data_IF_866213991841
#
_entry.id   IF_866213991841
#
_cell.length_a   1.000
_cell.length_b   1.000
_cell.length_c   1.000
_cell.angle_alpha   90.00
_cell.angle_beta   90.00
_cell.angle_gamma   90.00
#
_symmetry.space_group_name_H-M   'P 1'
#
loop_
_entity.id
_entity.type
_entity.pdbx_description
1 polymer ?
#
# COMPACT_ATOMS: atom_id res chain seq x y z
N UNK A 1 -17.05 34.69 -8.84
CA UNK A 1 -16.05 33.89 -7.98
C UNK A 1 -14.89 33.84 -8.41
N UNK A 2 -13.77 34.15 -7.80
CA UNK A 2 -12.08 34.03 -8.21
C UNK A 2 -11.71 32.31 -8.19
N UNK A 3 -11.86 31.39 -8.91
CA UNK A 3 -10.95 29.98 -9.24
C UNK A 3 -10.84 30.10 -8.37
N UNK A 4 -9.64 30.81 -7.25
CA UNK A 4 -8.91 30.61 -5.77
C UNK A 4 -10.34 30.17 -4.99
N UNK A 5 -11.37 30.32 -4.95
CA UNK A 5 -12.59 29.80 -3.62
C UNK A 5 -12.70 28.75 -3.64
N UNK A 6 -13.47 27.91 -5.26
CA UNK A 6 -13.69 26.72 -5.65
C UNK A 6 -13.48 25.67 -4.49
N UNK A 7 -12.13 25.21 -4.36
CA UNK A 7 -11.63 24.42 -3.31
C UNK A 7 -12.04 24.33 -1.79
N UNK A 8 -11.78 25.65 -0.99
CA UNK A 8 -12.26 25.85 0.68
C UNK A 8 -13.91 25.68 0.41
N UNK A 9 -15.10 26.17 -1.10
CA UNK A 9 -16.37 26.46 -0.84
C UNK A 9 -16.47 24.79 -0.60
N UNK A 10 -16.00 24.36 -1.41
CA UNK A 10 -16.23 22.47 -2.05
C UNK A 10 -15.82 21.81 -0.31
N UNK A 11 -14.70 22.16 0.03
CA UNK A 11 -14.44 21.49 1.32
C UNK A 11 -15.09 21.82 2.24
N UNK A 12 -16.00 22.93 2.65
CA UNK A 12 -16.53 24.00 3.75
C UNK A 12 -18.34 23.04 3.29
N UNK A 13 -18.21 23.02 2.09
CA UNK A 13 -19.82 22.45 1.82
C UNK A 13 -20.00 20.81 2.14
N UNK A 14 -19.16 19.99 1.43
CA UNK A 14 -18.83 18.49 0.97
C UNK A 14 -19.49 17.92 2.84
N UNK A 15 -20.10 17.06 2.02
CA UNK A 15 -20.81 15.89 3.01
C UNK A 15 -21.61 16.34 3.98
N UNK A 16 -21.92 17.80 3.62
CA UNK A 16 -23.62 17.53 4.80
C UNK A 16 -23.47 17.79 6.19
N UNK A 17 -22.04 18.08 6.64
CA UNK A 17 -21.51 17.98 7.82
C UNK A 17 -20.83 19.33 8.28
N UNK A 18 -21.30 19.42 9.71
CA UNK A 18 -20.39 20.74 10.30
C UNK A 18 -18.73 20.83 10.44
N UNK A 19 -17.93 21.63 9.39
CA UNK A 19 -16.63 21.28 9.38
C UNK A 19 -16.00 21.62 10.95
N UNK A 20 -14.84 21.20 11.25
CA UNK A 20 -14.16 21.36 12.76
C UNK A 20 -12.67 21.73 11.87
N UNK A 21 -12.38 22.46 12.47
CA UNK A 21 -11.08 23.42 12.06
C UNK A 21 -9.98 22.19 12.93
N UNK A 22 -8.64 22.35 12.46
CA UNK A 22 -8.10 21.77 13.44
C UNK A 22 -6.70 22.47 13.48
N UNK A 23 -6.38 23.13 14.54
CA UNK A 23 -5.28 24.17 14.81
C UNK A 23 -4.21 24.74 14.27
N UNK A 24 -3.65 22.73 14.07
CA UNK A 24 -1.97 23.16 13.41
C UNK A 24 -1.98 22.28 11.95
N UNK A 25 -1.84 23.57 11.20
CA UNK A 25 -0.92 22.91 10.18
C UNK A 25 -0.08 22.03 9.64
N UNK A 26 -0.29 21.41 8.49
CA UNK A 26 0.60 20.46 7.76
C UNK A 26 1.40 21.06 7.14
N UNK A 27 3.01 21.50 7.41
CA UNK A 27 4.15 21.86 7.06
C UNK A 27 3.77 23.70 7.02
N UNK A 28 3.23 23.85 7.89
CA UNK A 28 2.86 25.16 8.20
C UNK A 28 1.98 25.89 7.39
N UNK A 29 1.24 25.51 6.31
CA UNK A 29 0.32 25.76 5.61
C UNK A 29 -0.47 25.41 4.98
N UNK A 30 -0.71 24.15 5.04
CA UNK A 30 -2.11 23.52 4.39
C UNK A 30 -3.29 22.91 5.54
N UNK A 31 -4.06 23.46 5.76
CA UNK A 31 -5.21 23.34 7.26
C UNK A 31 -5.85 22.29 7.21
N UNK A 32 -6.27 21.68 7.83
CA UNK A 32 -6.91 20.49 7.96
C UNK A 32 -8.48 20.89 8.50
N UNK A 33 -9.65 20.00 7.80
CA UNK A 33 -11.12 20.10 8.43
C UNK A 33 -11.46 18.48 8.54
N UNK A 34 -12.10 18.28 10.10
CA UNK A 34 -12.45 17.13 10.20
C UNK A 34 -14.29 17.84 9.99
N UNK A 35 -14.76 16.61 8.91
CA UNK A 35 -16.41 15.99 8.73
C UNK A 35 -16.43 14.81 9.46
N UNK A 36 -17.84 15.20 10.11
CA UNK A 36 -18.17 13.89 10.60
C UNK A 36 -19.90 13.59 10.05
N UNK A 37 -20.20 13.11 9.21
CA UNK A 37 -21.32 12.85 8.18
C UNK A 37 -22.55 11.90 9.57
N UNK A 38 -23.43 12.15 8.87
CA UNK A 38 -24.50 11.61 9.90
C UNK A 38 -24.05 9.80 9.71
N UNK A 39 -23.75 8.85 9.87
CA UNK A 39 -23.91 7.49 9.87
C UNK A 39 -22.64 7.36 8.77
N UNK A 40 -21.92 8.17 8.66
CA UNK A 40 -20.28 8.02 8.01
C UNK A 40 -19.27 7.97 8.91
N UNK A 41 -18.07 7.45 8.46
CA UNK A 41 -17.01 7.43 9.34
C UNK A 41 -16.14 9.14 9.92
N UNK A 42 -15.54 9.35 10.46
CA UNK A 42 -14.61 10.59 10.38
C UNK A 42 -13.68 10.74 9.14
N UNK A 43 -14.17 11.80 8.13
CA UNK A 43 -13.24 12.62 7.18
C UNK A 43 -12.66 13.50 7.63
N UNK A 44 -11.61 13.48 7.82
CA UNK A 44 -10.34 14.08 7.53
C UNK A 44 -10.07 15.12 6.25
N UNK A 45 -10.10 16.09 5.79
CA UNK A 45 -9.64 17.01 4.29
C UNK A 45 -8.73 17.31 4.73
N UNK A 46 -7.72 18.05 3.61
CA UNK A 46 -6.75 18.98 3.79
C UNK A 46 -7.25 20.16 3.36
N UNK A 47 -7.14 21.84 3.61
CA UNK A 47 -7.82 22.81 2.80
C UNK A 47 -6.25 23.57 2.85
N UNK A 48 -6.06 23.34 1.03
CA UNK A 48 -5.11 24.38 0.80
C UNK A 48 -3.82 23.26 0.01
N UNK A 49 -4.13 22.14 -0.07
CA UNK A 49 -2.81 21.13 -0.53
C UNK A 49 -3.11 21.53 -2.26
N UNK A 50 -4.41 22.32 -3.08
CA UNK A 50 -4.94 22.53 -3.78
C UNK A 50 -3.94 23.68 -4.30
N UNK A 51 -3.43 24.39 -3.54
CA UNK A 51 -2.35 25.42 -3.66
C UNK A 51 -0.90 24.75 -4.39
N UNK A 52 -0.87 23.69 -3.70
CA UNK A 52 0.96 22.73 -3.51
C UNK A 52 1.18 23.01 -5.08
N UNK A 53 2.00 23.31 -5.74
CA UNK A 53 2.46 22.84 -7.47
C UNK A 53 2.48 21.48 -7.69
N UNK A 54 1.94 21.23 -8.97
CA UNK A 54 2.40 19.83 -9.50
C UNK A 54 2.68 20.50 -10.75
N UNK A 55 3.59 19.34 -11.54
CA UNK A 55 3.87 19.22 -12.68
C UNK A 55 2.86 18.52 -13.70
N UNK A 56 1.87 18.40 -13.29
CA UNK A 56 1.06 18.08 -13.86
C UNK A 56 -0.09 18.84 -14.33
N UNK A 57 -0.07 19.95 -13.60
CA UNK A 57 -0.97 20.96 -13.29
C UNK A 57 -2.69 21.19 -12.35
N UNK A 58 -2.11 19.88 -11.98
CA UNK A 58 -3.81 19.05 -11.49
C UNK A 58 -3.46 19.90 -10.24
N UNK A 59 -5.15 20.21 -9.68
CA UNK A 59 -5.31 20.83 -8.25
C UNK A 59 -6.00 19.33 -7.54
N UNK A 60 -5.55 19.34 -6.54
CA UNK A 60 -6.36 18.26 -5.55
C UNK A 60 -6.07 19.09 -4.18
N UNK A 61 -7.34 18.13 -3.24
CA UNK A 61 -7.21 18.32 -2.06
C UNK A 61 -7.07 16.95 -2.06
N UNK A 62 -6.45 16.55 -0.37
CA UNK A 62 -6.60 15.00 0.33
C UNK A 62 -7.70 14.98 1.03
N UNK A 63 -8.41 13.77 1.16
CA UNK A 63 -9.02 12.87 2.18
C UNK A 63 -8.58 12.03 2.52
N UNK A 64 -8.98 11.36 4.17
CA UNK A 64 -8.78 10.26 4.76
C UNK A 64 -9.83 9.93 5.52
N UNK A 65 -10.45 9.17 5.59
CA UNK A 65 -12.03 8.12 6.09
C UNK A 65 -11.12 7.33 7.54
N UNK A 66 -11.95 7.61 8.64
CA UNK A 66 -10.92 6.81 9.87
C UNK A 66 -12.14 6.82 10.70
N UNK A 67 -12.05 5.44 11.87
CA UNK A 67 -13.07 5.20 12.54
C UNK A 67 -12.72 6.82 13.95
N UNK A 68 -13.62 7.24 14.68
CA UNK A 68 -13.23 8.23 16.00
C UNK A 68 -12.53 7.55 16.88
N UNK A 69 -11.68 8.75 16.79
CA UNK A 69 -10.47 8.67 17.99
C UNK A 69 -9.11 8.19 16.96
N UNK A 70 -9.29 7.94 15.37
CA UNK A 70 -8.30 7.13 15.16
C UNK A 70 -7.84 8.93 14.05
N UNK A 71 -8.52 10.12 14.53
CA UNK A 71 -8.00 11.51 13.69
C UNK A 71 -6.49 11.57 13.34
N UNK A 72 -5.53 11.31 14.54
CA UNK A 72 -4.38 11.47 14.06
C UNK A 72 -3.50 10.26 13.46
N UNK A 73 -3.71 9.64 13.16
CA UNK A 73 -3.55 8.53 12.08
C UNK A 73 -3.86 8.91 10.54
N UNK A 74 -4.90 9.82 10.33
CA UNK A 74 -5.62 10.53 9.35
C UNK A 74 -4.57 11.70 8.84
N UNK A 75 -4.34 12.51 10.16
CA UNK A 75 -3.15 13.27 9.69
C UNK A 75 -1.97 13.07 9.68
N UNK A 76 -1.24 11.74 9.96
CA UNK A 76 -0.15 11.58 9.59
C UNK A 76 0.15 10.98 8.22
N UNK A 77 -1.15 10.70 7.65
CA UNK A 77 -1.54 10.53 6.16
C UNK A 77 -1.15 11.64 5.13
N UNK A 78 -2.31 12.31 5.44
CA UNK A 78 -2.12 13.50 5.00
C UNK A 78 -0.88 14.66 4.96
N UNK A 79 -0.07 14.22 6.01
CA UNK A 79 1.11 14.83 6.25
C UNK A 79 2.20 14.68 5.24
N UNK A 80 2.56 13.19 5.20
CA UNK A 80 3.34 12.19 4.40
C UNK A 80 2.50 12.24 2.99
N UNK A 81 1.93 12.43 2.32
CA UNK A 81 0.87 13.45 1.47
C UNK A 81 1.39 14.13 0.84
N UNK A 82 1.30 15.35 1.69
CA UNK A 82 1.68 16.66 1.25
C UNK A 82 2.91 17.19 1.15
N UNK A 83 3.81 16.13 1.91
CA UNK A 83 5.01 16.46 2.27
C UNK A 83 5.38 15.90 0.89
N UNK A 84 5.54 14.67 0.36
CA UNK A 84 5.51 13.80 -1.23
C UNK A 84 5.46 15.40 -2.10
N UNK A 85 3.60 15.87 -1.71
CA UNK A 85 3.13 16.89 -3.43
C UNK A 85 4.24 18.17 -2.88
N UNK A 86 4.55 18.27 -2.00
CA UNK A 86 5.27 20.01 -2.27
C UNK A 86 7.21 19.36 -2.31
N UNK A 87 7.61 18.37 -2.01
CA UNK A 87 8.61 18.18 -2.62
C UNK A 87 8.94 17.66 -4.27
N UNK A 88 7.97 16.26 -4.01
CA UNK A 88 8.21 16.00 -5.55
C UNK A 88 7.45 16.37 -7.00
N UNK A 89 6.35 17.43 -6.26
CA UNK A 89 5.32 18.38 -7.19
C UNK A 89 4.75 17.40 -8.41
N UNK A 90 4.31 16.14 -7.50
CA UNK A 90 3.41 14.96 -8.13
C UNK A 90 2.03 14.84 -7.43
N UNK A 91 1.03 14.27 -8.64
CA UNK A 91 -0.40 14.22 -7.68
C UNK A 91 -0.23 12.67 -7.37
N UNK A 92 -0.96 12.06 -6.30
CA UNK A 92 -0.58 10.91 -5.97
C UNK A 92 -1.12 9.67 -6.78
N UNK A 93 -0.78 8.83 -7.81
CA UNK A 93 -1.99 7.97 -8.57
C UNK A 93 -2.69 7.33 -8.28
N UNK A 94 -3.97 7.36 -8.71
CA UNK A 94 -4.95 6.52 -8.42
C UNK A 94 -4.83 5.00 -9.02
N UNK A 95 -5.17 4.52 -7.94
CA UNK A 95 -4.88 2.75 -7.86
C UNK A 95 -3.80 1.86 -7.83
N UNK A 96 -2.63 3.32 -7.98
CA UNK A 96 -1.27 2.35 -6.90
C UNK A 96 -1.13 2.81 -5.90
N UNK A 97 -0.73 1.73 -5.33
CA UNK A 97 -0.22 1.48 -3.53
C UNK A 97 1.22 2.06 -3.40
N UNK A 98 1.52 3.52 -2.91
CA UNK A 98 2.65 3.70 -1.96
C UNK A 98 3.20 2.92 -1.08
N UNK A 99 3.81 2.00 -0.82
CA UNK A 99 4.31 1.49 0.36
C UNK A 99 5.96 2.20 0.76
N UNK A 100 5.86 1.59 2.09
CA UNK A 100 7.02 1.83 3.08
C UNK A 100 7.21 0.21 3.55
N UNK A 101 8.66 0.09 3.80
CA UNK A 101 9.38 -1.15 4.47
C UNK A 101 8.53 -0.79 5.88
N UNK A 102 7.98 0.42 6.48
CA UNK A 102 7.63 -0.02 8.21
C UNK A 102 6.50 0.90 8.36
N UNK A 103 5.83 0.52 8.75
CA UNK A 103 4.23 1.34 9.49
C UNK A 103 4.56 2.71 9.55
N UNK A 104 3.73 3.74 9.23
CA UNK A 104 3.65 5.19 9.57
C UNK A 104 3.84 5.74 10.72
N UNK A 105 2.83 4.78 11.61
CA UNK A 105 2.35 5.01 13.14
C UNK A 105 2.80 3.79 13.92
N UNK A 106 3.13 3.62 15.03
CA UNK A 106 3.49 3.03 16.09
C UNK A 106 2.95 2.28 16.44
N UNK A 107 2.44 0.60 16.29
CA UNK A 107 1.76 0.35 17.02
C UNK A 107 0.61 -0.43 16.18
N UNK A 108 1.23 -0.16 14.59
CA UNK A 108 0.10 -0.45 13.38
C UNK A 108 1.08 -0.97 12.80
N UNK A 109 0.41 -1.94 11.77
CA UNK A 109 0.60 -2.37 10.60
C UNK A 109 0.47 -1.59 9.40
N UNK A 110 0.15 -0.46 9.45
CA UNK A 110 0.02 0.50 8.21
C UNK A 110 1.13 1.03 7.53
N UNK A 111 1.37 0.66 6.79
CA UNK A 111 2.53 0.55 6.11
C UNK A 111 2.50 1.59 4.28
N UNK A 112 1.47 1.47 4.06
CA UNK A 112 0.98 1.82 2.55
C UNK A 112 0.04 2.94 2.52
N UNK A 113 -0.70 3.52 1.80
CA UNK A 113 -1.21 4.51 1.20
C UNK A 113 -1.96 4.20 -0.45
N UNK A 114 -3.13 4.13 -0.69
CA UNK A 114 -3.32 4.08 -1.53
C UNK A 114 -4.40 4.97 -2.00
N UNK A 115 -4.41 5.72 -3.09
CA UNK A 115 -5.70 6.61 -3.59
C UNK A 115 -6.87 5.89 -4.61
N UNK A 116 -8.05 6.13 -3.85
CA UNK A 116 -9.30 5.57 -4.28
C UNK A 116 -10.40 6.65 -4.71
N UNK A 117 -11.50 6.12 -5.47
CA UNK A 117 -12.55 6.57 -5.67
C UNK A 117 -13.19 7.21 -4.23
N UNK A 118 -13.51 7.81 -3.47
CA UNK A 118 -13.98 7.67 -2.62
C UNK A 118 -15.78 7.12 -2.28
N UNK A 119 -16.22 6.92 -0.92
CA UNK A 119 -17.84 6.03 -0.85
C UNK A 119 -18.47 7.39 -1.26
N UNK A 120 -18.69 8.43 -1.21
CA UNK A 120 -19.28 9.73 -1.45
C UNK A 120 -19.51 10.29 -2.94
N UNK A 121 -18.49 9.39 -3.78
CA UNK A 121 -19.07 9.65 -5.37
C UNK A 121 -18.28 10.87 -5.91
N UNK A 122 -18.68 10.83 -7.03
CA UNK A 122 -18.25 11.97 -8.04
C UNK A 122 -18.59 13.58 -7.47
N UNK A 123 -19.64 13.83 -6.62
CA UNK A 123 -20.06 14.90 -5.93
C UNK A 123 -19.16 15.51 -5.07
N UNK A 124 -18.61 14.49 -4.67
CA UNK A 124 -17.20 14.78 -3.60
C UNK A 124 -16.02 14.89 -4.27
N UNK A 125 -15.88 13.70 -5.14
CA UNK A 125 -14.22 13.69 -5.24
C UNK A 125 -14.17 15.00 -6.58
N UNK A 126 -15.29 15.54 -7.16
CA UNK A 126 -14.85 16.39 -8.37
C UNK A 126 -15.05 17.44 -7.87
N UNK A 127 -14.00 18.48 -7.82
CA UNK A 127 -14.16 20.31 -7.56
C UNK A 127 -14.56 20.55 -8.61
N UNK A 128 -15.88 21.46 -8.51
CA UNK A 128 -16.30 22.18 -10.05
C UNK A 128 -16.60 23.19 -10.07
N UNK A 129 -16.40 24.26 -10.76
CA UNK A 129 -16.50 25.89 -10.74
C UNK A 129 -18.06 25.99 -10.65
N UNK A 130 -19.10 27.01 -10.33
CA UNK A 130 -19.83 27.30 -10.43
C UNK A 130 -21.09 27.15 -11.46
N UNK A 131 -20.42 26.95 -12.57
CA UNK A 131 -20.72 26.81 -14.22
C UNK A 131 -21.12 25.34 -14.36
N UNK A 132 -19.89 24.38 -13.72
CA UNK A 132 -20.38 23.16 -12.96
C UNK A 132 -18.88 22.67 -14.34
N UNK A 133 -18.03 23.44 -14.82
CA UNK A 133 -16.60 23.01 -15.16
C UNK A 133 -15.66 22.14 -13.83
N UNK A 134 -14.50 21.36 -14.28
CA UNK A 134 -13.85 20.48 -13.82
C UNK A 134 -12.78 21.04 -13.14
N UNK A 135 -12.43 21.68 -11.96
CA UNK A 135 -11.47 22.36 -11.47
C UNK A 135 -9.88 21.27 -10.94
N UNK A 136 -10.42 20.26 -10.44
CA UNK A 136 -9.50 19.11 -9.85
C UNK A 136 -10.55 18.47 -8.77
N UNK A 137 -9.44 17.46 -8.17
CA UNK A 137 -10.18 17.13 -7.34
C UNK A 137 -10.21 16.31 -5.51
N UNK A 138 -10.43 16.02 -5.17
CA UNK A 138 -10.37 15.47 -3.89
C UNK A 138 -10.26 13.67 -3.95
N UNK A 139 -8.76 13.78 -3.40
CA UNK A 139 -8.26 12.69 -3.38
C UNK A 139 -8.47 11.68 -2.15
N UNK A 140 -9.02 10.71 -2.06
CA UNK A 140 -9.23 9.91 -0.87
C UNK A 140 -7.82 8.99 -0.69
N UNK A 141 -7.81 8.84 0.33
CA UNK A 141 -6.40 7.91 0.82
C UNK A 141 -6.91 7.13 1.55
N UNK A 142 -6.50 5.32 1.50
CA UNK A 142 -7.27 4.50 2.50
C UNK A 142 -5.52 3.94 2.64
N UNK A 143 -5.39 3.45 3.99
CA UNK A 143 -4.61 2.99 4.72
C UNK A 143 -4.86 1.57 4.95
N UNK A 144 -3.26 1.27 4.27
CA UNK A 144 -3.46 -0.69 3.95
C UNK A 144 -2.41 -0.77 4.97
N UNK A 145 -2.56 -2.22 5.20
CA UNK A 145 -1.03 -2.65 5.85
C UNK A 145 -0.06 -3.20 4.53
N UNK A 146 1.15 -3.77 4.30
CA UNK A 146 1.95 -4.26 3.32
C UNK A 146 1.06 -5.05 2.27
N UNK A 147 0.56 -6.30 3.40
CA UNK A 147 0.07 -7.45 2.46
C UNK A 147 -1.30 -6.62 1.54
N UNK A 148 -1.92 -6.31 2.13
CA UNK A 148 -3.26 -5.43 1.50
C UNK A 148 -2.95 -4.86 0.07
N UNK A 149 -1.83 -3.68 0.39
CA UNK A 149 -1.08 -3.27 -1.00
C UNK A 149 -0.43 -3.89 -1.61
N UNK A 150 0.21 -5.09 -1.29
CA UNK A 150 0.42 -6.39 -2.29
C UNK A 150 -0.83 -6.92 -3.01
N UNK A 151 -1.55 -7.41 -2.41
CA UNK A 151 -3.12 -7.51 -3.22
C UNK A 151 -3.56 -6.57 -3.90
N UNK A 152 -3.79 -5.57 -3.50
CA UNK A 152 -4.22 -4.63 -4.55
C UNK A 152 -3.66 -4.54 -5.58
N UNK A 153 -1.95 -4.38 -5.29
CA UNK A 153 -1.36 -3.91 -6.88
C UNK A 153 -1.53 -5.19 -7.72
N UNK A 154 -2.11 -6.14 -7.45
CA UNK A 154 -2.35 -7.82 -8.11
C UNK A 154 -3.63 -7.57 -8.91
N UNK A 155 -5.07 -7.47 -7.69
CA UNK A 155 -6.02 -7.55 -7.75
C UNK A 155 -7.21 -7.00 -7.85
N UNK A 156 -6.95 -5.35 -8.00
CA UNK A 156 -7.24 -3.92 -7.54
C UNK A 156 -8.13 -3.71 -6.41
N UNK A 157 -8.47 -2.67 -6.30
CA UNK A 157 -9.23 -2.26 -4.94
C UNK A 157 -10.40 -2.92 -5.03
N UNK A 158 -11.21 -2.93 -5.94
CA UNK A 158 -12.40 -3.66 -5.73
C UNK A 158 -12.44 -5.37 -4.83
N UNK A 159 -11.52 -5.76 -5.14
CA UNK A 159 -11.14 -7.32 -4.77
C UNK A 159 -10.75 -7.11 -2.95
N UNK A 160 -9.90 -5.84 -3.13
CA UNK A 160 -9.68 -5.92 -1.61
C UNK A 160 -11.03 -5.79 -0.63
N UNK A 161 -11.96 -4.65 -1.45
CA UNK A 161 -12.92 -4.53 -0.77
C UNK A 161 -14.07 -5.51 -0.44
N UNK A 162 -14.19 -6.50 -1.75
CA UNK A 162 -15.15 -8.02 -1.50
C UNK A 162 -14.36 -8.98 -0.39
N UNK A 163 -13.02 -9.05 -0.10
CA UNK A 163 -12.50 -9.99 0.86
C UNK A 163 -12.54 -9.17 2.35
N UNK A 164 -12.83 -7.63 2.54
CA UNK A 164 -13.31 -7.48 3.90
C UNK A 164 -14.64 -7.20 3.75
N UNK A 165 -15.31 -7.92 2.91
CA UNK A 165 -16.66 -7.16 3.04
C UNK A 165 -17.19 -5.95 2.75
N UNK A 166 -16.78 -5.04 3.39
CA UNK A 166 -16.91 -3.70 3.03
C UNK A 166 -15.53 -2.84 3.63
N UNK A 167 -15.98 -1.07 2.99
CA UNK A 167 -14.70 -0.85 2.81
C UNK A 167 -14.53 0.12 4.29
N UNK A 168 -15.47 -0.40 5.39
CA UNK A 168 -15.99 -0.15 6.95
C UNK A 168 -14.59 -0.58 7.59
N UNK A 169 -14.60 -1.72 7.06
CA UNK A 169 -13.72 -3.09 7.80
C UNK A 169 -12.37 -2.35 7.43
N UNK A 170 -11.77 -1.50 6.28
CA UNK A 170 -10.49 -1.20 6.06
C UNK A 170 -10.05 0.21 7.32
N UNK A 171 -11.35 1.08 8.02
CA UNK A 171 -11.23 1.57 8.50
C UNK A 171 -10.41 2.07 9.58
N UNK A 172 -10.33 1.14 10.70
CA UNK A 172 -9.74 0.82 11.67
C UNK A 172 -8.14 0.52 11.48
N UNK A 173 -7.27 1.56 11.55
CA UNK A 173 -5.71 1.79 11.20
C UNK A 173 -5.23 0.67 12.23
N UNK A 174 -5.64 0.36 13.67
CA UNK A 174 -5.28 -0.94 14.39
C UNK A 174 -5.93 -2.61 14.02
N UNK A 175 -6.34 -2.27 13.16
CA UNK A 175 -7.34 -4.21 12.58
C UNK A 175 -5.80 -4.66 11.87
N UNK A 176 -6.00 -5.84 12.09
CA UNK A 176 -5.31 -7.23 11.39
C UNK A 176 -5.24 -7.09 9.74
N UNK A 177 -4.70 -7.69 8.86
CA UNK A 177 -4.37 -7.43 7.91
C UNK A 177 -5.96 -7.93 7.09
N UNK A 178 -6.83 -7.85 6.51
CA UNK A 178 -8.00 -8.65 5.87
C UNK A 178 -7.23 -9.58 4.77
N UNK A 179 -6.14 -9.76 4.72
CA UNK A 179 -5.29 -10.70 3.73
C UNK A 179 -4.45 -11.13 4.15
N UNK A 180 -4.04 -12.81 4.43
CA UNK A 180 -2.94 -13.58 4.73
C UNK A 180 -1.46 -12.75 3.58
N UNK A 181 -0.39 -12.04 4.50
CA UNK A 181 0.46 -11.59 4.28
C UNK A 181 1.16 -12.53 2.85
N UNK A 182 1.28 -12.18 1.63
CA UNK A 182 2.20 -13.32 0.74
C UNK A 182 3.27 -12.66 0.86
N UNK A 183 4.55 -13.30 0.85
CA UNK A 183 5.84 -12.72 0.59
C UNK A 183 6.56 -13.15 1.35
N UNK A 184 7.85 -13.45 1.53
CA UNK A 184 9.23 -13.95 2.21
C UNK A 184 9.26 -12.57 3.22
N UNK A 185 9.48 -12.79 4.38
CA UNK A 185 10.14 -11.37 5.28
C UNK A 185 11.54 -11.41 4.38
N UNK A 186 12.20 -10.09 4.48
CA UNK A 186 13.69 -9.63 4.11
C UNK A 186 14.68 -10.40 4.80
N UNK A 187 14.34 -9.99 5.93
CA UNK A 187 15.48 -11.34 7.01
C UNK A 187 15.08 -12.90 7.15
N UNK A 188 14.59 -12.92 6.04
CA UNK A 188 14.68 -14.43 6.03
C UNK A 188 15.57 -15.50 5.56
N UNK A 189 15.88 -16.21 6.35
CA UNK A 189 16.82 -17.46 5.89
C UNK A 189 16.65 -17.94 4.56
N UNK A 190 17.63 -18.13 3.92
CA UNK A 190 17.61 -18.96 2.40
C UNK A 190 18.68 -20.14 3.06
N UNK A 191 17.62 -21.44 3.02
CA UNK A 191 19.01 -22.77 2.90
C UNK A 191 18.43 -23.19 1.80
N UNK A 192 19.98 -23.84 1.51
CA UNK A 192 20.42 -24.06 -0.34
C UNK A 192 21.57 -24.78 -0.23
N UNK A 193 21.54 -25.46 -1.18
CA UNK A 193 22.80 -26.55 -1.37
C UNK A 193 23.84 -25.91 -2.23
N UNK A 194 24.77 -26.51 -1.76
CA UNK A 194 26.16 -25.98 -2.13
C UNK A 194 25.98 -25.90 -4.15
N UNK A 195 25.03 -27.19 -4.73
CA UNK A 195 24.71 -27.44 -6.23
C UNK A 195 24.60 -25.82 -6.32
N UNK A 196 24.18 -25.06 -5.97
CA UNK A 196 23.83 -23.47 -6.66
C UNK A 196 24.55 -22.94 -6.92
N UNK A 197 26.10 -23.54 -6.78
CA UNK A 197 27.14 -22.96 -7.03
C UNK A 197 27.11 -23.20 -9.05
N UNK A 198 27.13 -24.14 -9.06
CA UNK A 198 26.67 -24.10 -10.83
C UNK A 198 25.78 -24.55 -11.30
N UNK A 199 24.30 -24.51 -11.02
CA UNK A 199 22.88 -25.04 -11.00
C UNK A 199 22.02 -23.67 -10.15
N UNK A 200 20.63 -22.96 -11.04
CA UNK A 200 20.09 -22.36 -10.50
C UNK A 200 19.11 -23.23 -10.17
N UNK A 201 18.36 -22.24 -8.83
CA UNK A 201 16.95 -22.93 -8.72
C UNK A 201 16.05 -23.40 -9.37
N UNK A 202 15.61 -24.44 -8.79
CA UNK A 202 14.71 -25.27 -9.55
C UNK A 202 13.10 -25.74 -8.21
N UNK A 203 13.27 -25.91 -7.31
CA UNK A 203 12.12 -25.78 -6.49
C UNK A 203 12.32 -24.62 -5.04
N UNK A 204 11.78 -23.77 -4.58
CA UNK A 204 12.34 -22.85 -3.88
C UNK A 204 10.50 -22.71 -2.76
N UNK A 205 10.68 -23.41 -1.65
CA UNK A 205 9.93 -23.48 -0.91
C UNK A 205 9.89 -22.30 -0.02
N UNK A 206 8.83 -21.68 0.80
CA UNK A 206 8.31 -20.88 1.81
C UNK A 206 7.65 -21.77 2.69
N UNK A 207 8.95 -21.63 3.76
CA UNK A 207 8.24 -22.71 4.99
C UNK A 207 7.19 -22.05 5.87
N UNK A 208 7.15 -20.70 5.49
CA UNK A 208 6.75 -19.67 6.57
C UNK A 208 7.64 -18.61 7.62
N UNK A 209 8.85 -19.38 7.92
CA UNK A 209 10.15 -19.05 8.69
C UNK A 209 10.94 -18.90 7.94
N UNK A 210 11.32 -19.47 7.17
CA UNK A 210 12.84 -19.74 6.19
C UNK A 210 12.17 -20.03 4.32
N UNK A 211 13.33 -19.64 3.48
CA UNK A 211 13.66 -20.62 2.42
C UNK A 211 14.35 -21.37 2.53
N UNK A 212 13.72 -22.40 1.54
CA UNK A 212 14.18 -23.58 1.25
C UNK A 212 14.70 -23.82 -0.13
N UNK A 213 15.51 -23.86 -1.24
CA UNK A 213 16.17 -24.14 -2.40
C UNK A 213 16.75 -24.83 -2.69
N UNK A 214 16.00 -26.14 -4.23
CA UNK A 214 16.53 -26.90 -4.54
C UNK A 214 17.04 -26.84 -5.97
N UNK A 215 17.91 -27.55 -6.54
CA UNK A 215 18.21 -27.35 -7.76
C UNK A 215 17.83 -28.67 -8.72
N UNK A 216 17.19 -29.93 -8.05
CA UNK A 216 16.45 -31.28 -8.63
C UNK A 216 18.03 -31.75 -8.43
N UNK A 217 19.02 -31.51 -8.57
CA UNK A 217 19.91 -32.28 -8.70
C UNK A 217 20.52 -33.49 -7.42
N UNK A 218 20.23 -33.04 -6.55
CA UNK A 218 20.79 -33.51 -4.94
C UNK A 218 19.91 -34.95 -4.89
N UNK A 219 20.39 -35.84 -4.47
CA UNK A 219 20.14 -37.40 -4.04
C UNK A 219 19.83 -37.07 -2.63
N UNK A 220 19.14 -37.91 -2.28
CA UNK A 220 19.15 -37.93 -0.62
C UNK A 220 20.37 -38.53 -0.26
N UNK A 221 21.12 -38.59 -0.12
CA UNK A 221 22.20 -39.08 0.89
C UNK A 221 23.28 -37.75 0.53
N UNK A 222 22.86 -36.80 -0.38
CA UNK A 222 23.56 -35.39 -0.38
C UNK A 222 22.59 -34.66 0.49
N UNK A 223 21.49 -34.59 0.36
CA UNK A 223 20.72 -33.68 1.70
C UNK A 223 20.97 -34.07 2.80
N UNK A 224 21.11 -35.05 3.35
CA UNK A 224 21.20 -36.01 4.39
C UNK A 224 22.24 -35.43 5.23
N UNK A 225 23.83 -34.90 4.34
CA UNK A 225 25.09 -34.06 4.84
C UNK A 225 24.66 -32.76 4.92
N UNK A 226 24.85 -32.60 6.54
CA UNK A 226 24.97 -30.55 6.56
C UNK A 226 26.16 -30.38 5.74
N UNK A 227 27.05 -30.81 5.50
CA UNK A 227 28.24 -29.90 5.17
C UNK A 227 27.63 -29.82 3.57
N UNK A 228 26.79 -30.11 2.72
CA UNK A 228 26.34 -29.66 1.62
C UNK A 228 25.47 -28.47 1.22
N UNK A 229 25.37 -27.82 2.58
CA UNK A 229 24.08 -26.65 3.12
C UNK A 229 24.46 -25.46 3.21
N UNK A 230 24.12 -24.33 2.50
CA UNK A 230 24.52 -23.12 2.75
C UNK A 230 23.19 -22.55 3.40
N UNK A 231 23.59 -21.16 4.50
CA UNK A 231 22.50 -20.33 4.58
C UNK A 231 22.68 -18.72 3.83
N UNK A 232 22.05 -18.67 3.24
CA UNK A 232 22.12 -17.46 2.90
C UNK A 232 20.80 -16.14 3.35
N UNK A 233 21.04 -14.78 3.32
CA UNK A 233 19.90 -13.73 3.04
C UNK A 233 18.78 -13.91 2.26
N UNK A 234 17.91 -13.40 1.95
CA UNK A 234 17.19 -13.04 1.16
C UNK A 234 17.35 -12.10 0.15
N UNK A 235 18.11 -11.02 0.76
CA UNK A 235 18.71 -10.24 -0.65
C UNK A 235 20.12 -10.86 -1.19
N UNK A 236 20.50 -11.92 -0.53
CA UNK A 236 22.08 -12.24 -1.09
C UNK A 236 21.15 -13.23 -2.32
N UNK A 237 20.48 -14.00 -2.40
CA UNK A 237 19.49 -14.90 -3.10
C UNK A 237 19.13 -14.31 -4.13
N UNK A 238 18.03 -13.19 -3.77
CA UNK A 238 17.64 -12.34 -4.95
C UNK A 238 18.73 -11.76 -5.47
N UNK A 239 20.07 -11.11 -5.16
CA UNK A 239 20.92 -10.48 -5.78
C UNK A 239 21.84 -11.61 -6.87
N UNK A 240 21.45 -13.08 -6.86
CA UNK A 240 22.04 -14.09 -7.42
C UNK A 240 20.87 -14.46 -8.57
N UNK A 241 19.84 -14.68 -7.98
CA UNK A 241 18.65 -15.33 -8.60
C UNK A 241 17.54 -13.98 -8.74
N UNK A 242 17.62 -13.30 -9.41
CA UNK A 242 16.69 -12.25 -9.86
C UNK A 242 15.23 -12.38 -10.15
N UNK A 243 15.27 -13.62 -10.99
CA UNK A 243 14.13 -14.07 -11.47
C UNK A 243 12.92 -14.74 -10.37
N UNK A 244 13.84 -15.49 -9.47
CA UNK A 244 12.43 -15.80 -8.45
C UNK A 244 12.02 -14.73 -7.50
N UNK A 245 11.86 -13.57 -7.86
CA UNK A 245 11.44 -12.72 -7.30
C UNK A 245 9.87 -12.58 -7.21
N UNK A 246 9.50 -12.92 -8.24
CA UNK A 246 8.41 -12.87 -8.49
C UNK A 246 7.58 -14.09 -7.03
N UNK A 247 7.71 -15.14 -6.91
CA UNK A 247 7.60 -15.94 -5.89
C UNK A 247 8.24 -15.48 -4.83
N UNK A 248 8.99 -15.16 -4.52
CA UNK A 248 9.16 -14.19 -2.95
C UNK A 248 7.99 -13.53 -2.58
N UNK A 249 7.92 -12.61 -3.72
CA UNK A 249 7.20 -11.25 -3.13
C UNK A 249 5.65 -11.95 -2.94
N UNK A 250 5.13 -12.76 -3.27
CA UNK A 250 3.67 -13.32 -3.18
C UNK A 250 4.06 -14.60 -2.20
N UNK A 251 4.78 -15.50 -2.15
CA UNK A 251 4.83 -16.58 -1.32
C UNK A 251 3.90 -17.08 -0.03
N UNK A 252 3.21 -17.84 0.18
CA UNK A 252 2.64 -18.02 1.38
C UNK A 252 3.14 -19.73 2.03
N UNK A 253 3.55 -19.60 3.57
CA UNK A 253 4.01 -20.75 4.26
C UNK A 253 3.20 -21.75 4.04
N UNK A 254 4.11 -22.67 3.24
CA UNK A 254 4.02 -23.85 2.94
C UNK A 254 4.19 -24.29 1.19
N UNK A 255 4.17 -22.97 0.51
CA UNK A 255 4.32 -22.78 -0.93
C UNK A 255 5.69 -22.99 -1.48
N UNK A 256 5.56 -24.07 -2.35
CA UNK A 256 6.29 -24.13 -3.08
C UNK A 256 6.17 -23.96 -4.61
N UNK A 257 7.49 -23.19 -5.41
CA UNK A 257 8.02 -22.92 -6.57
C UNK A 257 9.19 -23.63 -7.85
N UNK A 258 7.72 -23.91 -8.29
CA UNK A 258 8.88 -24.47 -9.36
C UNK A 258 9.24 -23.92 -10.98
N UNK A 259 10.57 -23.44 -10.81
CA UNK A 259 10.62 -22.96 -12.12
C UNK A 259 11.44 -23.80 -13.07
N UNK A 260 11.08 -23.81 -14.15
CA UNK A 260 11.54 -24.28 -15.54
C UNK A 260 13.00 -23.93 -16.11
N UNK A 261 13.17 -22.39 -15.93
CA UNK A 261 13.98 -21.72 -16.86
C UNK A 261 14.37 -20.72 -15.64
N UNK A 262 15.33 -19.98 -16.40
CA UNK A 262 15.77 -18.26 -15.59
C UNK A 262 14.67 -17.58 -16.29
N UNK A 263 13.44 -17.88 -17.01
CA UNK A 263 12.53 -16.55 -17.07
C UNK A 263 11.60 -15.78 -15.52
N UNK A 264 11.44 -16.66 -15.08
CA UNK A 264 10.94 -16.16 -13.80
C UNK A 264 9.24 -16.20 -13.67
N UNK A 265 9.16 -16.95 -14.95
CA UNK A 265 8.07 -18.30 -14.70
C UNK A 265 7.86 -19.12 -13.51
N UNK A 266 6.81 -19.80 -12.72
CA UNK A 266 6.99 -20.46 -11.88
C UNK A 266 5.63 -21.13 -12.01
N UNK A 267 5.38 -22.35 -11.97
CA UNK A 267 4.02 -22.98 -11.25
C UNK A 267 4.47 -23.13 -9.25
N UNK A 268 3.08 -23.37 -9.32
CA UNK A 268 2.59 -23.71 -7.33
C UNK A 268 2.81 -24.68 -7.73
N UNK A 269 3.65 -25.70 -6.96
CA UNK A 269 3.12 -26.69 -6.33
C UNK A 269 2.93 -27.43 -5.23
N UNK A 270 1.06 -27.41 -5.23
CA UNK A 270 0.42 -27.79 -4.11
C UNK A 270 0.38 -29.36 -3.67
N UNK A 271 1.20 -29.71 -2.55
CA UNK A 271 0.80 -31.05 -1.91
C UNK A 271 -0.55 -31.61 -1.98
#
# INVERSE_FOLDING_TARGET
>A
MTESAVFPEHVFDALGARPIMHSDPIGGAVRMVEKQPDGGPITMLTLGASRLATDSGESVELAVEVVDGQQGAARVALAIVCDDLAMNRRVPPVGTPWRNSEPFLRGTEISAILVTPSRWGAKFDEVRSGKGDLMGHVRTLRLLTDAEAAFVASNGWERLCEKAGSVDALLDVTRESVVVSGGVPDNAPVFLTKLHGEHPPRWVTFTGANLQSVTGLESEQYMDDASNHEVWSTGSFLGRYPWVGGFIRAARPGQTALFSDDSGEYVIEDD
#
